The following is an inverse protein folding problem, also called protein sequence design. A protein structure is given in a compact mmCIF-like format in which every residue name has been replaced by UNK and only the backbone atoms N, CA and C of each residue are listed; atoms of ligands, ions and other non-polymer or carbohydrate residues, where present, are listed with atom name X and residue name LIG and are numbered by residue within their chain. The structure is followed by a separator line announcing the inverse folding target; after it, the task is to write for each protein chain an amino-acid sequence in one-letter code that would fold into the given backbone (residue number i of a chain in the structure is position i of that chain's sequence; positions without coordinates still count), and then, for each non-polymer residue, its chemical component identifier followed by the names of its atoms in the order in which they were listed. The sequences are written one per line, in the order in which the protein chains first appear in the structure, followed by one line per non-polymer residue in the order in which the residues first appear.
data_IF_452213322044
#
_entry.id   IF_452213322044
#
_cell.length_a   1.000
_cell.length_b   1.000
_cell.length_c   1.000
_cell.angle_alpha   90.00
_cell.angle_beta   90.00
_cell.angle_gamma   90.00
#
_symmetry.space_group_name_H-M   'P 1'
#
loop_
_entity.id
_entity.type
_entity.pdbx_description
1 polymer ?
#
# COMPACT_ATOMS: atom_id res chain seq x y z
N UNK A 1 -12.92 -0.62 -1.78
CA UNK A 1 -13.43 -1.44 -0.70
C UNK A 1 -13.29 -2.74 -1.99
N UNK A 2 -12.35 -3.65 -2.13
CA UNK A 2 -12.46 -4.40 -3.09
C UNK A 2 -13.32 -5.48 -2.11
N UNK A 3 -14.44 -6.23 -2.50
CA UNK A 3 -15.26 -7.14 -1.95
C UNK A 3 -14.99 -8.53 -2.10
N UNK A 4 -14.15 -9.36 -1.71
CA UNK A 4 -12.98 -10.30 -2.15
C UNK A 4 -12.25 -10.22 -3.87
N UNK A 5 -11.71 -9.11 -3.55
CA UNK A 5 -11.75 -8.58 -4.94
C UNK A 5 -12.53 -7.91 -6.50
N UNK A 6 -13.79 -8.27 -5.78
CA UNK A 6 -15.62 -7.93 -6.59
C UNK A 6 -15.35 -6.58 -6.75
N UNK A 7 -15.33 -5.52 -7.76
CA UNK A 7 -15.64 -4.60 -7.89
C UNK A 7 -16.81 -4.02 -8.09
N UNK A 8 -17.93 -4.52 -7.97
CA UNK A 8 -19.65 -4.65 -8.72
C UNK A 8 -20.39 -4.60 -7.37
N UNK A 9 -20.22 -3.95 -6.29
CA UNK A 9 -20.51 -4.34 -4.88
C UNK A 9 -22.65 -3.50 -5.58
N UNK A 10 -22.88 -2.51 -6.88
CA UNK A 10 -24.17 -2.34 -6.95
C UNK A 10 -25.16 -3.43 -7.31
N UNK A 11 -24.19 -4.40 -7.69
CA UNK A 11 -24.36 -5.70 -8.85
C UNK A 11 -25.31 -6.90 -7.86
N UNK A 12 -24.91 -6.70 -6.67
CA UNK A 12 -25.08 -7.98 -5.40
C UNK A 12 -26.90 -7.47 -4.84
N UNK A 13 -27.62 -8.65 -5.11
CA UNK A 13 -28.97 -9.32 -5.08
C UNK A 13 -28.47 -9.00 -3.11
N UNK A 14 -30.36 -9.00 -2.52
CA UNK A 14 -29.98 -8.79 -1.56
C UNK A 14 -29.63 -10.68 -0.64
N UNK A 15 -29.57 -11.69 -1.94
CA UNK A 15 -29.40 -12.78 -1.83
C UNK A 15 -27.72 -12.66 -1.42
N UNK A 16 -27.05 -12.18 -2.35
CA UNK A 16 -25.75 -11.86 -2.55
C UNK A 16 -25.54 -11.28 -0.80
N UNK A 17 -26.09 -10.67 -0.64
CA UNK A 17 -25.24 -9.67 0.69
C UNK A 17 -26.37 -10.71 2.15
N UNK A 18 -26.66 -11.40 2.19
CA UNK A 18 -26.70 -12.17 3.10
C UNK A 18 -25.70 -13.21 3.44
N UNK A 19 -25.39 -13.35 2.08
CA UNK A 19 -24.44 -14.91 2.10
C UNK A 19 -22.95 -14.00 2.54
N UNK A 20 -22.85 -13.03 1.64
CA UNK A 20 -21.86 -11.65 2.14
C UNK A 20 -21.66 -11.59 3.80
N UNK A 21 -22.78 -11.12 4.35
CA UNK A 21 -22.51 -11.25 5.97
C UNK A 21 -22.15 -12.06 6.52
N UNK A 22 -22.79 -13.67 6.07
CA UNK A 22 -22.56 -14.90 6.81
C UNK A 22 -20.86 -15.07 6.59
N UNK A 23 -19.91 -14.50 5.85
CA UNK A 23 -19.08 -15.22 5.54
C UNK A 23 -18.39 -14.45 6.02
N UNK A 24 -18.43 -13.04 6.18
CA UNK A 24 -17.64 -11.68 7.04
C UNK A 24 -17.82 -12.41 8.38
N UNK A 25 -18.79 -12.75 9.46
CA UNK A 25 -19.06 -13.00 10.63
C UNK A 25 -18.79 -14.37 10.93
N UNK A 26 -18.15 -15.50 10.12
CA UNK A 26 -17.91 -16.57 10.17
C UNK A 26 -16.59 -17.10 9.54
N UNK A 27 -15.52 -16.10 9.28
CA UNK A 27 -14.73 -15.80 8.40
C UNK A 27 -13.60 -17.30 8.91
N UNK A 28 -13.17 -17.34 9.68
CA UNK A 28 -12.59 -18.87 10.81
C UNK A 28 -13.02 -19.90 10.26
N UNK A 29 -14.29 -20.03 10.03
CA UNK A 29 -14.99 -21.70 10.40
C UNK A 29 -15.59 -21.75 8.59
N UNK A 30 -15.47 -20.87 7.68
CA UNK A 30 -16.05 -20.96 6.45
C UNK A 30 -14.64 -21.74 5.53
N UNK A 31 -13.62 -22.17 5.92
CA UNK A 31 -12.57 -23.14 5.53
C UNK A 31 -12.63 -24.47 5.95
N UNK A 32 -13.52 -24.65 6.99
CA UNK A 32 -14.11 -25.88 7.14
C UNK A 32 -15.36 -26.37 7.33
N UNK A 33 -16.60 -25.43 6.71
CA UNK A 33 -17.71 -25.73 6.14
C UNK A 33 -17.73 -26.17 4.85
N UNK A 34 -19.27 -26.82 5.10
CA UNK A 34 -19.62 -27.31 3.51
C UNK A 34 -20.64 -26.41 3.23
N UNK A 35 -20.67 -26.28 1.81
CA UNK A 35 -21.63 -24.88 0.97
C UNK A 35 -23.05 -25.22 1.77
N UNK A 36 -23.50 -26.66 2.22
CA UNK A 36 -24.94 -26.62 2.83
C UNK A 36 -24.84 -25.46 4.67
N UNK A 37 -23.54 -26.02 4.76
CA UNK A 37 -23.67 -25.26 6.12
C UNK A 37 -23.99 -24.17 5.77
N UNK A 38 -23.34 -23.21 5.49
CA UNK A 38 -22.81 -21.68 4.77
C UNK A 38 -24.14 -21.54 4.48
N UNK A 39 -25.12 -22.30 3.46
CA UNK A 39 -26.19 -21.93 3.05
C UNK A 39 -27.57 -21.69 4.38
N UNK A 40 -27.70 -23.08 5.17
CA UNK A 40 -28.10 -22.85 6.40
C UNK A 40 -27.78 -21.39 6.76
N UNK A 41 -26.57 -21.44 7.46
CA UNK A 41 -26.30 -20.37 8.17
C UNK A 41 -26.55 -18.60 7.38
N UNK A 42 -26.51 -18.56 6.11
CA UNK A 42 -27.09 -17.79 5.74
C UNK A 42 -28.14 -17.43 5.16
N UNK A 43 -29.42 -18.47 5.44
CA UNK A 43 -30.73 -18.66 5.09
C UNK A 43 -31.18 -18.47 3.68
N UNK A 44 -29.96 -19.23 2.75
CA UNK A 44 -30.31 -19.35 1.41
C UNK A 44 -30.46 -20.99 0.86
N UNK A 45 -30.37 -20.99 -0.31
CA UNK A 45 -30.15 -22.32 -1.07
C UNK A 45 -28.83 -22.48 -1.26
N UNK A 46 -28.73 -23.65 -1.52
CA UNK A 46 -26.76 -24.13 -2.03
C UNK A 46 -26.78 -23.31 -3.31
N UNK A 47 -27.47 -23.29 -4.36
CA UNK A 47 -27.32 -22.88 -5.65
C UNK A 47 -26.82 -21.36 -5.47
N UNK A 48 -28.34 -20.57 -4.87
CA UNK A 48 -27.70 -19.21 -4.63
C UNK A 48 -26.24 -19.00 -3.81
N UNK A 49 -25.86 -19.32 -2.67
CA UNK A 49 -24.29 -20.07 -2.79
C UNK A 49 -23.26 -20.10 -3.88
N UNK A 50 -23.48 -21.02 -4.49
CA UNK A 50 -22.72 -21.35 -5.59
C UNK A 50 -22.42 -20.16 -7.02
N UNK A 51 -24.16 -19.40 -6.87
CA UNK A 51 -23.88 -18.68 -7.87
C UNK A 51 -23.34 -17.54 -7.20
N UNK A 52 -23.20 -16.58 -5.96
CA UNK A 52 -22.64 -16.08 -5.46
C UNK A 52 -21.00 -16.44 -5.64
N UNK A 53 -20.51 -17.46 -5.21
CA UNK A 53 -19.01 -17.69 -4.97
C UNK A 53 -18.72 -17.50 -6.88
N UNK A 54 -19.36 -17.98 -8.05
CA UNK A 54 -18.91 -17.90 -8.98
C UNK A 54 -19.21 -16.25 -9.21
N UNK A 55 -19.80 -15.72 -9.11
CA UNK A 55 -20.36 -14.19 -9.07
C UNK A 55 -19.22 -13.06 -8.50
N UNK A 56 -18.68 -13.60 -7.82
CA UNK A 56 -17.55 -13.23 -7.37
C UNK A 56 -15.90 -13.18 -7.92
N UNK A 57 -16.33 -14.24 -8.63
CA UNK A 57 -14.50 -14.70 -9.22
C UNK A 57 -13.89 -16.41 -8.89
N UNK A 58 -14.82 -16.88 -8.11
CA UNK A 58 -14.38 -18.88 -8.09
C UNK A 58 -15.30 -19.43 -8.60
N UNK A 59 -14.54 -20.48 -9.50
CA UNK A 59 -15.17 -21.66 -10.30
C UNK A 59 -15.76 -22.52 -9.54
N UNK A 60 -15.50 -22.58 -7.94
CA UNK A 60 -15.68 -23.76 -7.16
C UNK A 60 -16.05 -22.80 -5.38
N UNK A 61 -16.72 -24.19 -5.04
CA UNK A 61 -16.53 -23.42 -3.91
C UNK A 61 -15.59 -24.01 -2.58
N UNK A 62 -14.98 -25.54 -3.15
CA UNK A 62 -13.32 -25.28 -2.73
C UNK A 62 -12.33 -24.43 -3.28
N UNK A 63 -12.04 -23.88 -4.21
CA UNK A 63 -11.46 -22.64 -4.68
C UNK A 63 -11.64 -21.94 -3.59
N UNK A 64 -12.91 -21.10 -3.80
CA UNK A 64 -12.74 -20.36 -2.51
C UNK A 64 -12.45 -20.81 -1.45
N UNK A 65 -12.57 -21.66 -0.64
CA UNK A 65 -12.13 -22.16 0.82
C UNK A 65 -10.41 -21.82 0.43
N UNK A 66 -10.05 -22.21 -0.56
CA UNK A 66 -8.70 -22.31 -0.61
C UNK A 66 -8.01 -21.27 -0.57
N UNK A 67 -8.97 -19.66 -1.12
CA UNK A 67 -8.21 -18.21 -0.96
C UNK A 67 -8.33 -18.13 0.20
N UNK A 68 -9.55 -18.55 1.09
CA UNK A 68 -9.78 -17.77 2.46
C UNK A 68 -8.46 -18.71 3.38
N UNK A 69 -7.94 -19.49 2.76
CA UNK A 69 -7.08 -20.22 3.78
C UNK A 69 -4.88 -20.08 3.56
N UNK A 70 -5.48 -19.18 2.05
CA UNK A 70 -3.88 -18.94 1.90
C UNK A 70 -3.68 -17.40 2.47
N UNK A 71 -4.66 -17.48 3.92
CA UNK A 71 -3.91 -16.29 4.97
C UNK A 71 -3.28 -16.97 5.55
N UNK A 72 -1.77 -16.96 4.89
CA UNK A 72 -0.31 -17.72 5.95
C UNK A 72 -1.08 -17.78 7.48
N UNK A 73 -0.88 -18.86 7.70
CA UNK A 73 -0.94 -18.91 9.54
C UNK A 73 0.38 -18.09 10.12
N UNK A 74 -0.32 -16.70 10.74
CA UNK A 74 0.51 -16.07 11.28
C UNK A 74 1.40 -16.62 12.07
N UNK A 75 3.16 -17.25 11.55
CA UNK A 75 3.95 -17.62 11.90
C UNK A 75 4.43 -17.08 13.11
N UNK A 76 4.07 -16.97 14.07
CA UNK A 76 4.76 -16.27 15.22
C UNK A 76 6.26 -15.69 15.40
N UNK A 77 6.35 -15.17 14.58
CA UNK A 77 8.17 -15.05 14.48
C UNK A 77 8.63 -15.42 16.11
N UNK A 78 9.89 -15.76 15.69
CA UNK A 78 10.82 -16.55 17.03
C UNK A 78 11.66 -15.15 17.22
N UNK A 79 11.83 -14.38 16.80
CA UNK A 79 12.30 -13.15 17.31
C UNK A 79 11.78 -11.74 17.30
N UNK A 80 11.82 -10.89 17.71
CA UNK A 80 11.23 -9.30 18.25
C UNK A 80 11.48 -8.49 17.34
N UNK A 81 10.87 -8.71 15.86
CA UNK A 81 10.65 -7.93 14.75
C UNK A 81 12.65 -7.34 14.63
N UNK A 82 13.48 -8.04 14.70
CA UNK A 82 14.49 -7.43 14.14
C UNK A 82 14.87 -8.05 12.38
N UNK A 83 14.10 -8.70 12.21
CA UNK A 83 14.17 -9.41 10.92
C UNK A 83 13.31 -8.46 10.01
N UNK A 84 13.00 -7.44 10.19
CA UNK A 84 12.56 -6.27 9.65
C UNK A 84 13.26 -5.45 8.99
N UNK A 85 14.45 -5.59 9.46
CA UNK A 85 15.29 -4.30 9.06
C UNK A 85 17.12 -5.01 9.15
N UNK A 86 16.75 -6.49 8.58
CA UNK A 86 18.33 -7.48 8.24
C UNK A 86 18.46 -6.78 7.17
N UNK A 87 19.70 -7.31 6.77
CA UNK A 87 20.06 -6.68 4.91
C UNK A 87 19.33 -7.78 3.92
N UNK A 88 18.93 -8.90 4.46
CA UNK A 88 17.82 -9.78 3.51
C UNK A 88 16.66 -8.78 3.68
N UNK A 89 16.05 -8.46 4.43
CA UNK A 89 14.94 -7.61 4.17
C UNK A 89 14.75 -6.71 3.05
N UNK A 90 16.00 -5.93 2.15
CA UNK A 90 16.52 -4.89 1.37
C UNK A 90 17.05 -5.31 -0.26
N UNK A 91 16.85 -5.15 -1.28
CA UNK A 91 17.66 -5.62 -2.59
C UNK A 91 19.10 -4.62 -1.90
N UNK A 92 20.14 -5.99 -2.88
CA UNK A 92 21.65 -5.12 -2.97
C UNK A 92 21.66 -4.04 -3.49
N UNK A 93 20.65 -3.40 -4.09
CA UNK A 93 21.42 -2.04 -4.93
C UNK A 93 20.07 -1.09 -3.85
N UNK A 94 19.73 -1.40 -2.76
CA UNK A 94 18.51 -0.41 -2.27
C UNK A 94 19.74 1.03 -2.01
N UNK A 95 20.84 1.26 -1.17
CA UNK A 95 21.87 1.84 -1.33
C UNK A 95 21.98 3.25 -2.32
N UNK A 96 21.97 2.60 -3.92
CA UNK A 96 21.86 3.17 -4.83
C UNK A 96 21.06 4.11 -5.20
N UNK A 97 19.87 3.27 -5.00
CA UNK A 97 18.65 3.34 -5.31
C UNK A 97 17.83 4.67 -4.70
N UNK A 98 18.53 4.73 -3.11
CA UNK A 98 18.46 5.70 -2.23
C UNK A 98 18.91 7.49 -2.71
N UNK A 99 20.12 6.92 -2.69
CA UNK A 99 21.20 7.88 -3.54
C UNK A 99 20.84 8.53 -4.56
N UNK A 100 20.23 8.10 -5.53
CA UNK A 100 19.32 9.00 -6.75
C UNK A 100 18.52 9.54 -6.29
N UNK A 101 17.22 8.56 -5.78
CA UNK A 101 16.16 9.47 -4.90
C UNK A 101 16.16 10.70 -4.26
N UNK A 102 17.28 10.86 -3.27
CA UNK A 102 17.66 11.56 -2.74
C UNK A 102 18.45 13.17 -3.49
N UNK A 103 18.93 12.49 -4.71
CA UNK A 103 19.33 13.65 -5.39
C UNK A 103 18.09 14.15 -6.51
N UNK A 104 17.09 13.65 -6.65
CA UNK A 104 15.97 14.10 -7.06
C UNK A 104 15.11 15.12 -6.46
N UNK A 105 15.34 14.98 -4.96
CA UNK A 105 14.73 15.52 -3.74
C UNK A 105 15.67 16.94 -3.54
N UNK A 106 17.12 16.99 -3.36
CA UNK A 106 17.40 18.01 -3.29
C UNK A 106 17.07 18.78 -4.20
N UNK A 107 16.79 19.10 -5.42
CA UNK A 107 16.39 20.20 -6.04
C UNK A 107 15.02 20.05 -6.41
N UNK A 108 13.91 19.42 -5.26
CA UNK A 108 12.93 19.98 -5.53
C UNK A 108 12.25 20.95 -4.90
N UNK A 109 11.37 21.72 -5.65
CA UNK A 109 10.70 22.84 -5.47
C UNK A 109 9.66 22.82 -4.12
N UNK A 110 9.28 21.09 -4.38
CA UNK A 110 8.36 20.88 -3.56
C UNK A 110 8.47 19.42 -3.01
N UNK A 111 8.30 18.42 -2.09
CA UNK A 111 8.85 16.95 -1.57
C UNK A 111 7.26 16.66 -1.17
N UNK A 112 6.65 16.02 -1.87
CA UNK A 112 4.83 15.93 -1.03
C UNK A 112 4.88 14.21 -1.22
N UNK A 113 4.70 14.28 0.30
CA UNK A 113 4.66 12.34 0.76
C UNK A 113 3.07 12.26 0.52
N UNK A 114 2.70 11.13 -0.04
CA UNK A 114 1.26 10.76 -0.51
C UNK A 114 0.85 9.18 0.32
N UNK A 115 -0.07 8.76 0.88
CA UNK A 115 -0.46 7.66 1.78
C UNK A 115 -1.17 7.39 2.72
N UNK A 116 -2.40 6.41 2.19
CA UNK A 116 -2.88 6.24 3.00
C UNK A 116 -3.16 5.23 4.42
N UNK A 117 -3.79 5.80 5.30
CA UNK A 117 -3.64 5.12 7.14
C UNK A 117 -2.65 4.83 7.34
N UNK A 118 -2.00 3.63 7.49
CA UNK A 118 -0.58 3.86 8.48
C UNK A 118 0.52 3.92 7.78
N UNK A 119 0.39 3.91 6.11
CA UNK A 119 1.83 4.83 5.42
C UNK A 119 1.38 6.74 5.08
N UNK A 120 0.27 6.59 5.70
CA UNK A 120 0.35 8.10 5.44
C UNK A 120 0.79 8.63 6.77
N UNK A 121 0.50 8.05 7.47
CA UNK A 121 1.40 8.53 9.20
C UNK A 121 2.48 8.14 9.00
N UNK A 122 3.14 7.59 8.53
CA UNK A 122 4.75 7.38 8.23
C UNK A 122 5.25 8.38 6.83
N UNK A 123 4.58 8.99 5.94
CA UNK A 123 4.53 10.06 5.09
C UNK A 123 4.49 11.27 5.90
N UNK A 124 3.68 11.59 7.04
CA UNK A 124 3.68 12.66 8.07
C UNK A 124 5.17 12.92 9.00
N UNK A 125 5.75 11.57 9.15
CA UNK A 125 6.58 11.74 9.76
C UNK A 125 7.69 12.02 8.71
N UNK A 126 8.11 11.60 7.60
CA UNK A 126 9.02 11.69 6.82
C UNK A 126 8.96 12.93 6.46
N UNK A 127 7.75 13.92 6.14
CA UNK A 127 7.71 15.06 5.77
C UNK A 127 7.52 16.07 6.74
N UNK A 128 7.40 16.25 7.54
CA UNK A 128 8.03 16.62 8.86
C UNK A 128 9.38 16.61 9.14
N UNK A 129 10.04 15.93 8.72
CA UNK A 129 12.11 15.55 9.35
C UNK A 129 13.01 16.24 7.90
N UNK A 130 11.39 16.30 6.48
CA UNK A 130 12.60 16.78 5.26
C UNK A 130 12.38 18.26 6.00
N UNK A 131 10.76 18.49 6.05
CA UNK A 131 11.01 19.99 6.28
C UNK A 131 11.82 20.73 7.18
N UNK A 132 12.62 19.93 8.03
CA UNK A 132 13.55 20.10 9.51
C UNK A 132 14.72 20.34 8.68
N UNK A 133 15.03 19.94 7.34
CA UNK A 133 15.95 19.97 6.39
C UNK A 133 16.19 21.58 5.48
N UNK A 134 15.06 22.10 5.44
CA UNK A 134 14.82 23.71 5.40
C UNK A 134 13.96 23.17 3.57
N UNK A 135 13.30 21.84 3.33
CA UNK A 135 12.76 21.84 2.56
C UNK A 135 11.24 22.26 2.33
N UNK A 136 10.17 22.62 1.47
CA UNK A 136 9.31 22.78 1.34
C UNK A 136 8.61 21.12 0.89
N UNK A 137 7.91 20.76 2.35
CA UNK A 137 7.56 19.00 2.29
C UNK A 137 6.25 18.91 3.26
N UNK A 138 5.15 18.55 2.63
CA UNK A 138 4.07 17.97 3.04
C UNK A 138 3.93 16.68 3.38
N UNK A 139 2.61 16.48 3.85
CA UNK A 139 2.04 15.21 3.18
C UNK A 139 0.56 15.16 2.79
N UNK A 140 -0.15 14.50 1.83
CA UNK A 140 -1.87 13.99 1.58
C UNK A 140 -1.89 12.77 1.75
N UNK A 141 -2.67 12.84 2.78
CA UNK A 141 -3.27 11.82 3.50
C UNK A 141 -4.71 11.67 3.02
N UNK A 142 -5.87 12.33 2.35
CA UNK A 142 -7.05 12.61 1.66
C UNK A 142 -6.35 11.96 0.11
N UNK A 143 -7.00 11.15 -0.39
CA UNK A 143 -7.11 10.33 -1.87
C UNK A 143 -8.01 11.87 -2.93
N UNK A 144 -8.34 12.22 -2.15
CA UNK A 144 -9.58 13.24 -2.95
C UNK A 144 -8.61 15.02 -3.21
N UNK A 145 -7.69 15.07 -2.50
CA UNK A 145 -7.02 15.79 -2.50
C UNK A 145 -6.62 16.64 -3.36
N UNK A 146 -6.94 18.30 -3.64
CA UNK A 146 -6.52 18.57 -4.98
C UNK A 146 -5.51 19.04 -5.35
N UNK A 147 -4.40 17.78 -5.44
CA UNK A 147 -2.92 18.49 -5.25
C UNK A 147 -2.72 18.71 -7.21
N UNK A 148 -3.07 18.31 -7.87
CA UNK A 148 -2.79 18.38 -9.10
C UNK A 148 -2.25 20.53 -9.49
N UNK A 149 -4.20 21.04 -8.86
CA UNK A 149 -4.15 22.59 -8.99
C UNK A 149 -2.84 22.80 -8.18
N UNK A 150 -2.27 22.80 -6.98
CA UNK A 150 -1.67 22.88 -6.16
C UNK A 150 0.14 23.26 -6.66
N UNK A 151 0.27 21.85 -7.33
CA UNK A 151 1.63 22.13 -8.24
C UNK A 151 1.59 22.55 -9.48
N UNK A 152 0.30 23.02 -9.76
CA UNK A 152 0.45 24.12 -11.33
C UNK A 152 1.45 24.78 -11.42
N UNK A 153 2.08 25.92 -10.51
CA UNK A 153 2.59 27.00 -10.67
C UNK A 153 4.19 26.45 -9.79
N UNK A 154 4.52 25.10 -10.15
CA UNK A 154 5.61 25.00 -9.44
C UNK A 154 6.19 23.84 -10.62
N UNK A 155 7.51 23.72 -10.12
CA UNK A 155 8.74 22.87 -11.55
C UNK A 155 9.17 21.99 -10.33
N UNK A 156 9.99 21.19 -10.59
CA UNK A 156 10.91 20.04 -10.11
C UNK A 156 9.72 19.26 -8.86
N UNK A 157 8.59 19.40 -9.02
CA UNK A 157 8.24 18.29 -7.64
C UNK A 157 8.71 17.05 -7.66
N UNK A 158 8.40 16.58 -6.62
CA UNK A 158 8.26 15.37 -6.21
C UNK A 158 7.71 14.47 -5.43
N UNK A 159 7.15 13.48 -6.03
CA UNK A 159 5.73 12.58 -5.22
C UNK A 159 6.07 11.33 -4.37
N UNK A 160 6.39 10.94 -3.42
CA UNK A 160 6.95 10.23 -2.29
C UNK A 160 6.01 9.34 -2.11
N UNK A 161 5.44 8.23 -3.23
CA UNK A 161 3.92 7.67 -2.98
C UNK A 161 4.80 6.22 -1.73
N UNK A 162 4.31 6.39 -0.27
CA UNK A 162 4.30 5.16 0.01
C UNK A 162 2.90 4.27 0.52
N UNK A 163 3.51 2.80 0.16
CA UNK A 163 2.74 2.41 -0.06
C UNK A 163 2.91 0.75 0.13
N UNK A 164 2.39 -0.40 1.26
CA UNK A 164 3.24 -1.52 1.07
C UNK A 164 2.70 -2.08 -0.03
N UNK A 165 1.39 -2.40 -0.14
CA UNK A 165 0.84 -3.14 -1.48
C UNK A 165 1.32 -2.56 -2.75
N UNK A 166 1.72 -1.17 -3.19
CA UNK A 166 1.68 -0.58 -4.11
C UNK A 166 0.56 -0.67 -5.00
N UNK A 167 -0.65 -1.22 -5.11
CA UNK A 167 -1.83 -1.32 -5.71
C UNK A 167 -3.26 -0.71 -4.75
N UNK A 168 -3.29 0.40 -3.91
CA UNK A 168 -4.28 1.08 -3.59
C UNK A 168 -4.98 1.85 -4.40
N UNK A 169 -6.26 1.92 -5.10
CA UNK A 169 -6.92 2.01 -6.07
C UNK A 169 -6.92 3.72 -5.86
N UNK A 170 -7.19 4.12 -4.87
CA UNK A 170 -7.07 5.86 -4.87
C UNK A 170 -5.38 6.97 -4.76
N UNK A 171 -4.63 5.91 -4.56
CA UNK A 171 -3.42 6.30 -4.45
C UNK A 171 -2.86 6.13 -6.06
N UNK A 172 -3.29 5.16 -6.95
CA UNK A 172 -2.71 4.55 -8.12
C UNK A 172 -3.61 5.97 -9.15
N UNK A 173 -4.92 5.83 -8.70
CA UNK A 173 -5.75 7.20 -9.17
C UNK A 173 -4.90 8.70 -9.57
N UNK A 174 -4.75 9.22 -7.85
CA UNK A 174 -3.92 9.69 -7.64
C UNK A 174 -2.97 10.29 -8.71
N UNK A 175 -2.29 9.74 -8.94
CA UNK A 175 -0.56 9.77 -9.43
C UNK A 175 -0.58 9.41 -10.69
N UNK A 176 -1.74 8.94 -11.24
CA UNK A 176 -1.77 8.62 -12.52
C UNK A 176 -1.58 9.80 -13.29
N UNK A 177 -2.50 11.41 -12.59
CA UNK A 177 -2.48 12.56 -12.95
C UNK A 177 -1.10 13.03 -13.60
N UNK A 178 0.28 12.19 -12.82
CA UNK A 178 1.33 13.20 -12.77
C UNK A 178 1.61 12.16 -13.47
N UNK A 179 2.15 10.75 -13.97
CA UNK A 179 3.28 10.01 -14.79
C UNK A 179 3.56 10.69 -15.95
N UNK A 180 2.89 11.60 -17.12
CA UNK A 180 3.14 12.46 -17.92
C UNK A 180 3.55 13.39 -17.89
N UNK A 181 3.38 14.13 -16.69
CA UNK A 181 4.06 15.40 -16.14
C UNK A 181 5.43 15.91 -16.05
N UNK A 182 6.08 16.59 -16.82
CA UNK A 182 7.57 16.94 -17.01
C UNK A 182 7.96 17.53 -15.37
N UNK A 183 7.29 18.30 -14.97
CA UNK A 183 7.38 18.73 -13.81
C UNK A 183 7.32 17.65 -12.60
N UNK A 184 7.13 16.50 -12.09
CA UNK A 184 6.98 16.14 -11.42
C UNK A 184 7.60 14.49 -11.27
N UNK A 185 8.22 14.24 -10.88
CA UNK A 185 8.71 12.87 -10.55
C UNK A 185 8.05 11.94 -9.23
N UNK A 186 7.70 10.63 -9.97
CA UNK A 186 7.55 9.88 -8.64
C UNK A 186 8.36 8.97 -8.02
N UNK A 187 8.70 8.92 -6.90
CA UNK A 187 9.29 7.97 -5.86
C UNK A 187 8.19 6.86 -5.25
N UNK A 188 8.77 5.43 -5.25
CA UNK A 188 7.40 4.40 -5.10
C UNK A 188 8.58 4.09 -3.15
N UNK A 189 7.51 4.12 -2.04
CA UNK A 189 8.48 3.05 -1.04
C UNK A 189 7.09 2.16 -1.12
N UNK A 190 7.71 0.66 -1.37
CA UNK A 190 6.76 -0.62 -1.51
C UNK A 190 7.40 -2.03 -1.07
N UNK A 191 6.45 -2.85 -0.62
CA UNK A 191 7.05 -4.13 -1.06
C UNK A 191 6.67 -5.06 -1.80
N UNK A 192 5.93 -4.15 -3.14
CA UNK A 192 5.76 -4.83 -4.22
C UNK A 192 6.71 -4.31 -5.56
N UNK A 193 7.42 -4.71 -6.03
CA UNK A 193 8.50 -3.74 -7.26
C UNK A 193 7.54 -3.86 -8.20
N UNK A 194 6.73 -5.36 -8.70
CA UNK A 194 6.05 -5.32 -9.82
C UNK A 194 4.56 -4.56 -9.56
N UNK A 195 4.27 -3.63 -8.30
CA UNK A 195 2.77 -2.87 -8.66
C UNK A 195 2.65 -2.43 -9.17
N UNK A 196 1.46 -1.51 -9.38
CA UNK A 196 1.30 -0.12 -10.32
C UNK A 196 2.01 1.01 -10.11
N UNK A 197 2.41 1.07 -8.75
CA UNK A 197 2.92 2.67 -8.09
C UNK A 197 4.14 2.34 -8.50
N UNK A 198 4.52 1.01 -8.29
CA UNK A 198 6.37 1.19 -8.62
C UNK A 198 6.39 1.41 -10.28
N UNK A 199 5.52 0.93 -11.59
CA UNK A 199 6.20 1.45 -12.64
C UNK A 199 5.03 2.42 -12.78
N UNK A 200 4.53 3.03 -12.28
CA UNK A 200 4.71 4.98 -12.06
C UNK A 200 5.85 5.71 -11.59
N UNK A 201 6.65 4.89 -11.14
CA UNK A 201 8.18 5.97 -10.43
C UNK A 201 9.12 5.37 -11.12
N UNK A 202 9.81 7.15 -11.11
CA UNK A 202 10.98 6.59 -11.36
C UNK A 202 12.16 6.07 -10.77
N UNK A 203 11.56 5.70 -9.28
CA UNK A 203 12.39 5.12 -8.88
C UNK A 203 11.75 4.39 -7.79
N UNK A 204 11.69 2.84 -7.05
CA UNK A 204 11.03 2.45 -6.80
C UNK A 204 12.38 2.03 -5.37
N UNK A 205 12.06 2.33 -3.96
CA UNK A 205 12.44 1.60 -2.82
C UNK A 205 11.68 0.49 -2.73
N UNK A 206 12.14 -0.12 -2.79
CA UNK A 206 11.50 -1.59 -2.19
C UNK A 206 12.04 -2.58 -1.41
N UNK A 207 11.28 -3.10 -0.30
CA UNK A 207 11.32 -3.78 0.53
C UNK A 207 11.11 -5.63 1.17
N UNK A 208 11.37 -6.14 1.27
CA UNK A 208 10.81 -7.55 1.92
C UNK A 208 9.98 -7.07 2.83
N UNK A 209 8.56 -7.51 3.07
CA UNK A 209 7.72 -7.64 4.01
C UNK A 209 6.53 -8.56 3.60
N UNK A 210 6.25 -9.54 4.94
CA UNK A 210 4.94 -10.89 4.66
C UNK A 210 3.84 -9.76 5.32
N UNK A 211 2.88 -9.80 4.24
CA UNK A 211 1.58 -9.26 4.33
C UNK A 211 1.23 -9.91 5.16
N UNK A 212 0.17 -8.99 6.34
CA UNK A 212 -0.21 -9.44 7.41
C UNK A 212 -1.84 -8.47 7.76
N UNK A 213 -3.03 -8.98 7.03
CA UNK A 213 -4.01 -8.65 7.09
C UNK A 213 -5.38 -9.19 8.08
N UNK A 214 -5.66 -8.56 8.64
CA UNK A 214 -7.19 -9.14 9.06
C UNK A 214 -8.01 -8.87 8.37
N UNK A 215 -9.39 -9.60 7.83
CA UNK A 215 -10.40 -9.69 7.50
C UNK A 215 -10.14 -9.27 5.86
N UNK A 216 -9.05 -9.11 5.62
CA UNK A 216 -8.88 -8.54 3.92
C UNK A 216 -8.86 -6.98 4.18
N UNK A 217 -9.12 -5.83 5.35
CA UNK A 217 -9.13 -4.38 5.28
C UNK A 217 -8.61 -3.95 6.36
N UNK A 218 -7.71 -4.90 7.06
CA UNK A 218 -6.93 -4.16 8.29
C UNK A 218 -5.60 -4.64 8.22
N UNK A 219 -4.67 -4.25 7.91
CA UNK A 219 -3.36 -4.24 7.19
C UNK A 219 -2.55 -3.87 8.34
N UNK A 220 -2.04 -4.76 9.15
CA UNK A 220 -1.01 -4.69 10.14
C UNK A 220 0.27 -5.36 9.68
N UNK A 221 0.24 -5.74 8.53
CA UNK A 221 1.78 -5.33 7.74
C UNK A 221 3.12 -4.50 8.45
N UNK A 222 3.84 -5.30 8.89
CA UNK A 222 5.06 -4.23 10.01
C UNK A 222 5.67 -2.98 8.86
N UNK A 223 5.55 -2.18 9.14
CA UNK A 223 6.15 -0.68 9.04
C UNK A 223 7.47 -0.23 8.95
N UNK A 224 8.03 -1.19 9.78
CA UNK A 224 9.52 -1.04 10.33
C UNK A 224 10.48 -0.88 9.04
N UNK A 225 10.29 -1.82 8.15
CA UNK A 225 10.94 -1.82 6.68
C UNK A 225 10.79 -0.43 6.35
N UNK A 226 9.53 0.09 5.83
CA UNK A 226 9.41 1.29 4.99
C UNK A 226 9.68 2.30 5.94
N UNK A 227 10.27 2.60 7.01
CA UNK A 227 10.59 3.54 8.04
C UNK A 227 12.18 3.61 8.07
N UNK A 228 12.61 2.57 8.04
CA UNK A 228 13.78 2.56 7.66
C UNK A 228 14.38 2.69 6.41
N UNK A 229 13.32 2.53 5.23
CA UNK A 229 13.99 3.39 4.09
C UNK A 229 14.49 4.70 4.24
N UNK A 230 12.89 5.44 4.93
CA UNK A 230 12.48 6.56 5.06
C UNK A 230 13.73 7.52 5.74
N UNK A 231 14.55 6.86 7.08
CA UNK A 231 15.35 7.30 7.60
C UNK A 231 16.93 7.35 6.87
N UNK A 232 17.01 6.18 5.96
CA UNK A 232 17.97 5.91 5.55
C UNK A 232 17.96 6.86 4.03
N UNK A 233 16.65 7.58 3.75
CA UNK A 233 16.55 8.61 2.50
C UNK A 233 17.00 10.20 3.01
N UNK A 234 16.57 10.21 4.53
CA UNK A 234 16.38 11.42 5.67
C UNK A 234 18.11 12.05 5.84
N UNK A 235 18.50 10.39 5.97
CA UNK A 235 20.19 10.45 6.16
C UNK A 235 20.71 11.13 5.41
N UNK A 236 20.49 10.32 3.82
CA UNK A 236 21.11 10.82 2.13
C UNK A 236 20.77 12.07 2.20
N UNK A 237 19.35 12.32 2.20
CA UNK A 237 19.47 13.82 2.02
C UNK A 237 20.00 14.60 3.09
N UNK A 238 20.67 15.07 4.38
CA UNK A 238 21.10 15.59 4.99
C UNK A 238 22.52 15.47 4.60
N UNK A 239 23.24 14.38 4.12
CA UNK A 239 24.52 14.38 3.43
C UNK A 239 24.77 15.20 2.22
N UNK A 240 23.89 16.01 1.71
CA UNK A 240 23.84 16.23 -0.05
C UNK A 240 24.67 17.99 0.67
N UNK A 241 25.46 18.47 0.11
CA UNK A 241 26.37 19.38 0.00
C UNK A 241 25.30 20.54 0.35
N UNK A 242 24.23 20.73 -0.69
CA UNK A 242 23.22 21.83 -0.89
C UNK A 242 22.44 21.85 0.87
N UNK A 243 22.54 20.98 1.36
CA UNK A 243 21.46 21.15 2.57
C UNK A 243 22.51 21.19 3.69
N UNK A 244 23.88 20.93 3.80
CA UNK A 244 24.70 21.34 4.46
C UNK A 244 25.03 23.20 4.94
N UNK A 245 25.35 23.18 3.57
CA UNK A 245 25.10 24.96 3.58
C UNK A 245 24.02 25.83 4.15
N UNK A 246 22.58 25.27 4.37
CA UNK A 246 21.42 25.94 5.01
C UNK A 246 21.28 26.05 6.17
N UNK A 247 22.13 25.67 7.35
CA UNK A 247 22.56 25.49 8.58
C UNK A 247 23.87 26.23 9.01
N UNK A 248 24.52 26.95 7.91
CA UNK A 248 25.86 27.77 7.80
C UNK A 248 25.17 29.05 8.08
#
# INVERSE_FOLDING_TARGET
MAFFGYKDIDKLSGVDLAIYRFIVEHDEQIPYMRVRELARGAHVSNSSVMRFIRKIGYDSFPEFKVSLRSETPIQKPDAPGIQFVQPSAFPADITKIIRLAAQLMVNADNIVFVGIGASAALGEYASRQTSSLGFNSYVVKDPFYPLLPQLRNTSNNVLVAVSVSGQTSELVEMLNDFVNNPEVNIISITSNLESTIARMSRYTLTYRATEERIHQYYDLTSQVPCLYIIEALLRELRHQEVVQHRFE
#
